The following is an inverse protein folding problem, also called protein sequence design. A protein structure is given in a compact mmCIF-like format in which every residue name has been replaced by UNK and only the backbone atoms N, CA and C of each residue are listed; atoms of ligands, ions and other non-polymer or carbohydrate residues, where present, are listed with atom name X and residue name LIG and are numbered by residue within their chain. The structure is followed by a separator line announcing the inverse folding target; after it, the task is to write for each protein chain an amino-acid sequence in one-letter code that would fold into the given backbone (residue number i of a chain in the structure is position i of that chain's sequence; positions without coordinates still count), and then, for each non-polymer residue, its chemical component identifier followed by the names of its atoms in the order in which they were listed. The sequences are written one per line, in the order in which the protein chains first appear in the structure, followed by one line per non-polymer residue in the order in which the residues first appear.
data_IF_107735014102
#
_entry.id   IF_107735014102
#
_cell.length_a   1.000
_cell.length_b   1.000
_cell.length_c   1.000
_cell.angle_alpha   90.00
_cell.angle_beta   90.00
_cell.angle_gamma   90.00
#
_symmetry.space_group_name_H-M   'P 1'
#
loop_
_entity.id
_entity.type
_entity.pdbx_description
1 polymer ?
#
# COMPACT_ATOMS: atom_id res chain seq x y z
N UNK A 1 94.39 -20.42 31.34
CA UNK A 1 93.43 -21.50 31.80
C UNK A 1 92.01 -21.44 30.67
N UNK A 2 92.08 -22.72 29.66
CA UNK A 2 91.03 -22.57 29.11
C UNK A 2 89.97 -23.09 29.15
N UNK A 3 88.67 -22.88 29.69
CA UNK A 3 87.27 -24.05 29.38
C UNK A 3 86.69 -24.42 28.43
N UNK A 4 86.96 -25.47 28.51
CA UNK A 4 85.85 -26.31 27.15
C UNK A 4 83.97 -26.12 27.18
N UNK A 5 83.30 -26.15 26.38
CA UNK A 5 82.25 -25.81 26.43
C UNK A 5 81.67 -27.03 26.27
N UNK A 6 80.91 -27.58 26.81
CA UNK A 6 79.76 -28.94 27.02
C UNK A 6 79.05 -29.32 25.53
N UNK A 7 78.70 -30.18 25.08
CA UNK A 7 77.88 -29.85 23.87
C UNK A 7 76.76 -31.19 24.61
N UNK A 8 75.76 -30.26 24.68
CA UNK A 8 74.14 -31.11 24.52
C UNK A 8 73.66 -31.95 23.74
N UNK A 9 73.49 -33.12 23.90
CA UNK A 9 72.67 -33.64 22.57
C UNK A 9 71.41 -33.10 22.99
N UNK A 10 70.11 -32.33 21.86
CA UNK A 10 69.01 -31.82 21.94
C UNK A 10 68.40 -33.22 20.99
N UNK A 11 68.05 -34.40 21.35
CA UNK A 11 66.61 -35.61 21.24
C UNK A 11 65.93 -34.73 20.86
N UNK A 12 65.24 -34.64 19.47
CA UNK A 12 63.98 -33.78 19.10
C UNK A 12 62.80 -35.04 18.73
N UNK A 13 61.97 -35.49 19.61
CA UNK A 13 61.39 -36.59 19.38
C UNK A 13 60.24 -36.08 18.68
N UNK A 14 59.61 -36.14 17.16
CA UNK A 14 59.08 -35.95 16.59
C UNK A 14 57.59 -36.69 16.61
N UNK A 15 56.76 -36.04 17.37
CA UNK A 15 55.19 -36.93 17.16
C UNK A 15 54.31 -36.14 16.48
N UNK A 16 54.59 -37.41 15.71
CA UNK A 16 53.35 -37.29 14.52
C UNK A 16 51.92 -37.21 15.10
N UNK A 17 51.09 -36.02 15.08
CA UNK A 17 49.73 -35.96 15.18
C UNK A 17 48.55 -36.27 14.33
N UNK A 18 48.20 -37.41 14.16
CA UNK A 18 47.34 -37.50 13.11
C UNK A 18 46.23 -36.81 13.03
N UNK A 19 46.02 -36.04 12.20
CA UNK A 19 44.52 -34.84 11.69
C UNK A 19 43.81 -36.09 11.67
N UNK A 20 42.97 -37.02 12.25
CA UNK A 20 41.32 -37.66 11.67
C UNK A 20 40.51 -36.08 11.39
N UNK A 21 40.38 -36.15 10.17
CA UNK A 21 39.30 -35.28 9.17
C UNK A 21 38.07 -35.96 9.81
N UNK A 22 37.23 -35.72 10.30
CA UNK A 22 36.13 -36.20 10.38
C UNK A 22 35.02 -35.38 9.36
N UNK A 23 34.77 -36.39 8.41
CA UNK A 23 33.69 -35.75 7.82
C UNK A 23 32.52 -34.53 8.05
N UNK A 24 32.40 -33.15 7.90
CA UNK A 24 31.55 -32.63 8.33
C UNK A 24 30.52 -33.07 7.42
N UNK A 25 29.32 -33.68 7.79
CA UNK A 25 28.49 -33.40 7.24
C UNK A 25 27.37 -32.63 6.92
N UNK A 26 28.00 -31.85 5.72
CA UNK A 26 26.88 -30.91 5.02
C UNK A 26 25.28 -30.68 5.87
N UNK A 27 25.32 -29.93 6.83
CA UNK A 27 23.47 -30.02 6.89
C UNK A 27 23.23 -29.67 5.85
N UNK A 28 21.53 -30.57 5.43
CA UNK A 28 20.94 -30.30 4.36
C UNK A 28 20.35 -28.77 4.56
N UNK A 29 20.96 -28.07 3.63
CA UNK A 29 20.34 -26.75 3.68
C UNK A 29 18.85 -26.52 3.41
N UNK A 30 18.12 -26.52 4.58
CA UNK A 30 16.40 -26.83 4.01
C UNK A 30 16.21 -25.79 3.12
N UNK A 31 15.93 -26.44 1.77
CA UNK A 31 15.25 -25.65 0.74
C UNK A 31 14.29 -25.25 0.99
N UNK A 32 14.48 -23.79 1.55
CA UNK A 32 12.81 -22.94 1.76
C UNK A 32 12.22 -23.50 0.63
N UNK A 33 10.82 -23.62 0.35
CA UNK A 33 9.97 -24.17 -0.75
C UNK A 33 10.32 -22.82 -1.61
N UNK A 34 10.46 -22.50 -3.30
CA UNK A 34 9.91 -21.92 -3.78
C UNK A 34 8.71 -21.21 -4.50
N UNK A 35 7.96 -20.51 -3.16
CA UNK A 35 6.40 -20.01 -3.52
C UNK A 35 6.59 -19.46 -4.93
N UNK A 36 5.65 -19.91 -6.12
CA UNK A 36 5.58 -18.76 -6.95
C UNK A 36 5.37 -16.98 -6.81
N UNK A 37 5.14 -16.10 -7.14
CA UNK A 37 4.45 -15.22 -7.02
C UNK A 37 3.27 -15.00 -7.08
N UNK A 38 2.61 -14.49 -5.93
CA UNK A 38 1.21 -14.26 -6.38
C UNK A 38 1.02 -12.89 -7.06
N UNK A 39 -0.17 -12.98 -8.34
CA UNK A 39 -0.78 -12.00 -8.89
C UNK A 39 -1.93 -11.36 -8.08
N UNK A 40 -1.94 -10.54 -7.42
CA UNK A 40 -2.96 -9.61 -6.12
C UNK A 40 -2.98 -8.56 -6.90
N UNK A 41 -4.65 -8.49 -7.22
CA UNK A 41 -5.32 -6.72 -7.93
C UNK A 41 -6.11 -6.36 -6.24
N UNK A 42 -5.98 -5.37 -6.23
CA UNK A 42 -7.73 -5.01 -5.08
C UNK A 42 -8.53 -5.02 -6.27
N UNK A 43 -9.63 -5.86 -5.34
CA UNK A 43 -11.20 -5.85 -6.12
C UNK A 43 -11.77 -4.88 -5.28
N UNK A 44 -12.09 -4.48 -4.18
CA UNK A 44 -13.08 -3.53 -3.62
C UNK A 44 -12.54 -2.81 -2.25
N UNK A 45 -13.36 -1.86 -2.14
CA UNK A 45 -13.44 -1.47 -0.83
C UNK A 45 -14.73 -1.08 0.12
N UNK A 46 -14.93 -1.78 1.12
CA UNK A 46 -16.26 -1.69 1.65
C UNK A 46 -16.17 -0.47 2.18
N UNK A 47 -17.22 0.20 2.15
CA UNK A 47 -17.89 1.46 3.04
C UNK A 47 -19.48 0.79 4.03
N UNK A 48 -19.37 1.18 5.02
CA UNK A 48 -20.89 1.10 5.81
C UNK A 48 -21.05 2.12 6.09
N UNK A 49 -22.00 2.65 5.61
CA UNK A 49 -22.82 4.13 5.87
C UNK A 49 -23.61 4.00 6.40
N UNK A 50 -24.05 5.35 7.08
CA UNK A 50 -25.60 5.68 7.26
C UNK A 50 -26.74 6.06 6.38
N UNK A 51 -26.71 6.44 5.12
CA UNK A 51 -27.41 6.50 4.04
C UNK A 51 -26.88 6.08 2.78
N UNK A 52 -27.56 4.65 2.57
CA UNK A 52 -26.83 4.34 1.09
C UNK A 52 -27.11 4.60 0.04
N UNK A 53 -28.55 5.48 -0.36
CA UNK A 53 -28.85 6.08 -1.04
C UNK A 53 -27.72 7.56 -1.29
N UNK A 54 -27.83 8.49 -0.17
CA UNK A 54 -26.80 9.89 -0.35
C UNK A 54 -25.66 9.23 -0.64
N UNK A 55 -25.13 7.97 -0.54
CA UNK A 55 -23.52 7.53 -0.82
C UNK A 55 -23.62 7.14 -2.21
N UNK A 56 -24.36 6.19 -2.58
CA UNK A 56 -24.80 6.65 -3.77
C UNK A 56 -25.24 7.77 -5.34
N UNK A 57 -25.46 8.62 -4.79
CA UNK A 57 -25.82 9.15 -5.18
C UNK A 57 -24.79 10.32 -5.55
N UNK A 58 -24.03 10.41 -4.32
CA UNK A 58 -22.72 11.05 -4.32
C UNK A 58 -21.74 10.51 -5.06
N UNK A 59 -21.02 8.94 -5.34
CA UNK A 59 -20.31 8.01 -5.93
C UNK A 59 -20.75 8.19 -7.31
N UNK A 60 -22.14 8.31 -7.86
CA UNK A 60 -22.32 8.35 -9.38
C UNK A 60 -22.45 9.94 -9.67
N UNK A 61 -23.54 10.79 -8.97
CA UNK A 61 -23.60 11.79 -9.89
C UNK A 61 -22.24 12.98 -9.10
N UNK A 62 -21.96 12.73 -8.52
CA UNK A 62 -20.69 13.83 -8.32
C UNK A 62 -19.46 13.43 -8.86
N UNK A 63 -18.39 12.25 -8.57
CA UNK A 63 -18.08 11.43 -8.77
C UNK A 63 -17.99 11.05 -10.24
N UNK A 64 -19.29 11.00 -10.65
CA UNK A 64 -19.40 10.04 -12.45
C UNK A 64 -19.37 8.97 -12.79
N UNK A 65 -19.02 7.72 -11.07
CA UNK A 65 -18.62 6.80 -11.20
C UNK A 65 -19.90 5.89 -11.26
N UNK A 66 -19.90 4.72 -12.21
CA UNK A 66 -21.23 4.05 -12.39
C UNK A 66 -21.73 2.70 -11.39
N UNK A 67 -22.66 2.80 -10.93
CA UNK A 67 -23.32 1.26 -10.37
C UNK A 67 -23.48 0.39 -11.07
N UNK A 68 -23.27 -0.59 -10.48
CA UNK A 68 -23.25 -2.13 -11.32
C UNK A 68 -24.02 -3.03 -10.15
N UNK A 69 -24.63 -4.20 -11.25
CA UNK A 69 -25.62 -5.05 -10.64
C UNK A 69 -24.74 -5.36 -9.03
N UNK A 70 -25.91 -5.83 -8.16
CA UNK A 70 -25.87 -6.39 -7.10
C UNK A 70 -26.64 -7.70 -6.93
N UNK A 71 -26.00 -8.73 -6.37
CA UNK A 71 -26.67 -10.03 -5.88
C UNK A 71 -27.42 -9.74 -4.80
N UNK A 72 -27.22 -8.61 -4.24
CA UNK A 72 -27.86 -8.54 -2.64
C UNK A 72 -28.61 -7.08 -2.56
N UNK A 73 -30.15 -6.95 -2.87
CA UNK A 73 -30.51 -5.32 -2.56
C UNK A 73 -29.92 -4.42 -1.26
N UNK A 74 -29.49 -4.77 -0.18
CA UNK A 74 -29.16 -4.05 0.79
C UNK A 74 -27.62 -3.79 0.91
N UNK A 75 -26.72 -4.00 -0.63
CA UNK A 75 -25.67 -3.80 -0.91
C UNK A 75 -25.44 -3.34 -2.56
N UNK A 76 -24.95 -2.16 -2.57
CA UNK A 76 -24.64 -1.00 -3.48
C UNK A 76 -23.19 -1.38 -3.85
N UNK A 77 -23.06 -1.64 -5.28
CA UNK A 77 -21.41 -1.33 -6.07
C UNK A 77 -21.59 -0.38 -7.04
N UNK A 78 -20.24 0.35 -6.65
CA UNK A 78 -19.78 1.19 -7.89
C UNK A 78 -18.77 1.23 -8.38
N UNK A 79 -18.53 0.86 -9.34
CA UNK A 79 -17.48 0.84 -10.42
C UNK A 79 -16.59 1.98 -10.19
N UNK A 80 -14.87 1.21 -9.81
CA UNK A 80 -13.56 2.17 -9.43
C UNK A 80 -12.93 1.37 -11.24
N UNK A 81 -12.38 2.13 -12.16
CA UNK A 81 -11.71 1.90 -13.17
C UNK A 81 -12.16 0.26 -13.66
N UNK A 82 -11.40 -0.37 -14.15
CA UNK A 82 -11.75 -1.57 -14.73
C UNK A 82 -11.74 -3.04 -14.17
N UNK A 83 -10.89 -2.42 -12.63
CA UNK A 83 -11.25 -4.08 -11.75
C UNK A 83 -11.20 -3.52 -10.47
N UNK A 84 -11.60 -2.51 -10.32
CA UNK A 84 -12.17 -2.09 -8.56
C UNK A 84 -13.47 -1.47 -8.10
N UNK A 85 -14.11 -2.11 -7.78
CA UNK A 85 -15.15 -0.90 -6.80
C UNK A 85 -15.45 -0.97 -5.53
N UNK A 86 -16.56 -0.07 -5.41
CA UNK A 86 -16.76 0.49 -3.88
C UNK A 86 -17.92 -0.20 -3.22
N UNK A 87 -18.04 -0.90 -2.19
CA UNK A 87 -19.32 -1.44 -2.16
C UNK A 87 -19.76 -1.32 -0.70
N UNK A 88 -20.68 -0.59 -0.91
CA UNK A 88 -21.61 0.69 0.02
C UNK A 88 -22.37 -0.54 0.75
N UNK A 89 -22.34 -0.57 2.09
CA UNK A 89 -23.25 -1.73 3.15
C UNK A 89 -23.99 -0.27 4.12
N UNK A 90 -25.46 -0.62 4.54
CA UNK A 90 -25.56 0.82 5.12
C UNK A 90 -25.73 0.00 6.49
N UNK A 91 -26.92 0.79 7.63
CA UNK A 91 -26.88 0.18 8.76
C UNK A 91 -25.54 1.16 9.81
N UNK A 92 -24.78 2.01 9.67
CA UNK A 92 -24.08 2.46 10.40
C UNK A 92 -24.44 3.70 11.15
N UNK A 93 -24.42 3.40 12.46
CA UNK A 93 -25.16 4.71 13.27
C UNK A 93 -23.80 5.12 14.09
N UNK A 94 -22.33 4.87 13.70
CA UNK A 94 -21.18 5.62 14.24
C UNK A 94 -20.98 6.48 13.15
N UNK A 95 -20.26 7.92 13.81
CA UNK A 95 -19.29 8.56 12.95
C UNK A 95 -17.84 7.88 12.23
N UNK A 96 -17.50 7.82 11.10
CA UNK A 96 -16.66 7.78 10.83
C UNK A 96 -15.19 8.29 11.23
N UNK A 97 -14.24 7.76 12.04
CA UNK A 97 -12.93 8.73 12.67
C UNK A 97 -12.07 10.08 11.50
N UNK A 98 -12.49 10.54 12.39
CA UNK A 98 -11.76 12.15 11.46
C UNK A 98 -10.08 11.63 10.96
N UNK A 99 -9.96 10.81 10.84
CA UNK A 99 -8.41 10.63 10.20
C UNK A 99 -8.34 10.52 9.04
N UNK A 100 -7.38 11.70 8.33
CA UNK A 100 -7.01 11.86 7.30
C UNK A 100 -6.10 11.10 6.55
N UNK A 101 -5.39 10.07 7.37
CA UNK A 101 -4.28 8.94 7.11
C UNK A 101 -4.70 8.13 6.76
N UNK A 102 -6.33 7.99 7.15
CA UNK A 102 -7.34 6.62 6.39
C UNK A 102 -7.63 6.76 5.44
N UNK A 103 -7.63 6.56 4.20
CA UNK A 103 -8.53 6.90 3.01
C UNK A 103 -8.20 6.12 2.16
N UNK A 104 -9.04 6.19 0.76
CA UNK A 104 -8.78 5.28 -0.39
C UNK A 104 -8.55 6.22 -1.44
N UNK A 105 -7.45 6.22 -1.97
CA UNK A 105 -7.20 6.54 -3.32
C UNK A 105 -7.95 6.04 -4.71
N UNK A 106 -8.42 6.98 -5.92
CA UNK A 106 -8.60 7.24 -6.71
C UNK A 106 -7.69 7.70 -8.03
N UNK A 107 -6.98 6.74 -9.14
CA UNK A 107 -6.35 7.37 -10.01
C UNK A 107 -6.87 8.29 -11.19
N UNK A 108 -6.65 9.30 -11.68
CA UNK A 108 -7.16 9.68 -12.92
C UNK A 108 -5.92 10.31 -13.45
N UNK A 109 -6.10 10.55 -15.29
CA UNK A 109 -5.46 11.08 -16.03
C UNK A 109 -5.53 12.67 -15.71
N UNK A 110 -6.18 13.60 -15.01
CA UNK A 110 -6.32 14.55 -14.98
C UNK A 110 -6.91 15.14 -13.93
N UNK A 111 -6.61 15.79 -12.59
CA UNK A 111 -7.21 16.53 -11.61
C UNK A 111 -8.48 17.85 -12.05
N UNK A 112 -8.82 18.01 -13.37
CA UNK A 112 -9.62 19.17 -13.62
C UNK A 112 -10.39 19.12 -14.00
N UNK A 113 -11.11 17.82 -14.84
CA UNK A 113 -12.55 17.72 -14.64
C UNK A 113 -13.25 16.91 -13.43
N UNK A 114 -12.14 16.81 -12.14
CA UNK A 114 -13.29 16.13 -11.26
C UNK A 114 -13.33 17.36 -10.24
N UNK A 115 -12.18 18.41 -10.15
CA UNK A 115 -12.30 19.35 -9.36
C UNK A 115 -13.57 19.92 -9.52
N UNK A 116 -13.73 20.46 -11.15
CA UNK A 116 -14.95 21.24 -11.96
C UNK A 116 -15.97 20.69 -11.26
N UNK A 117 -15.95 19.49 -11.27
CA UNK A 117 -17.40 18.61 -10.44
C UNK A 117 -17.61 18.50 -8.97
N UNK A 118 -16.78 18.27 -7.76
CA UNK A 118 -16.50 18.73 -6.87
C UNK A 118 -16.81 20.04 -6.68
N UNK A 119 -16.79 21.17 -7.03
CA UNK A 119 -17.07 22.60 -7.02
C UNK A 119 -18.59 22.64 -7.45
N UNK A 120 -19.04 22.29 -8.77
CA UNK A 120 -20.30 22.74 -8.97
C UNK A 120 -21.03 21.80 -7.81
N UNK A 121 -20.73 21.02 -7.15
CA UNK A 121 -21.49 20.05 -6.25
C UNK A 121 -21.60 20.88 -4.99
N UNK A 122 -20.55 21.78 -4.77
CA UNK A 122 -20.40 22.38 -3.10
C UNK A 122 -19.31 21.85 -2.35
N UNK A 123 -19.02 20.87 -2.90
CA UNK A 123 -17.83 19.86 -2.09
C UNK A 123 -16.26 20.69 -2.20
N UNK A 124 -15.90 20.86 -0.96
CA UNK A 124 -14.68 21.30 -0.60
C UNK A 124 -13.89 20.02 -0.76
N UNK A 125 -12.67 20.54 -1.61
CA UNK A 125 -11.52 19.50 -1.38
C UNK A 125 -10.06 20.69 -0.67
N UNK A 126 -9.11 19.62 -0.23
CA UNK A 126 -7.90 20.27 -0.06
C UNK A 126 -6.86 19.40 -0.25
N UNK A 127 -5.51 20.28 -0.41
CA UNK A 127 -4.30 19.65 -0.34
C UNK A 127 -3.87 18.96 0.83
N UNK A 128 -2.12 18.62 0.80
CA UNK A 128 -1.83 18.26 1.87
C UNK A 128 -1.62 18.95 3.14
N UNK A 129 -1.69 20.33 2.56
CA UNK A 129 -1.79 22.01 3.46
C UNK A 129 -2.67 22.41 4.15
N UNK A 130 -3.95 21.05 4.19
CA UNK A 130 -5.71 21.11 4.80
C UNK A 130 -6.26 22.99 3.85
N UNK A 131 -5.46 23.30 2.84
CA UNK A 131 -5.94 24.67 2.54
C UNK A 131 -7.37 24.55 1.39
N UNK A 132 -8.28 25.10 1.59
CA UNK A 132 -9.57 24.68 0.81
C UNK A 132 -9.19 24.98 -0.71
N UNK A 133 -9.84 24.31 -1.47
CA UNK A 133 -9.15 24.09 -3.07
C UNK A 133 -7.99 23.90 -3.38
N UNK A 134 -7.25 23.44 -2.26
CA UNK A 134 -5.71 23.60 -2.22
C UNK A 134 -5.45 22.12 -3.29
N UNK A 135 -4.24 22.12 -4.03
CA UNK A 135 -3.55 20.77 -4.74
C UNK A 135 -2.44 20.41 -3.85
N UNK A 136 -2.27 19.25 -3.67
CA UNK A 136 -1.02 18.86 -3.05
C UNK A 136 0.23 18.58 -4.70
N UNK A 137 1.04 18.63 -4.03
CA UNK A 137 2.60 18.24 -5.25
C UNK A 137 3.41 17.87 -4.41
N UNK A 138 3.47 17.10 -3.34
CA UNK A 138 4.58 16.72 -2.59
C UNK A 138 5.08 15.52 -2.48
N UNK A 139 4.51 14.54 -3.23
CA UNK A 139 5.04 13.40 -3.90
C UNK A 139 6.40 13.41 -4.85
N UNK A 140 7.22 12.81 -4.43
CA UNK A 140 8.52 12.82 -5.53
C UNK A 140 8.71 12.00 -6.61
N UNK A 141 7.48 11.86 -7.09
CA UNK A 141 7.24 11.27 -8.40
C UNK A 141 6.31 12.68 -8.89
N UNK A 142 5.85 13.80 -8.36
CA UNK A 142 5.01 14.75 -8.58
C UNK A 142 3.60 14.89 -8.88
N UNK A 143 3.51 13.47 -8.95
CA UNK A 143 1.64 13.07 -9.01
C UNK A 143 1.01 14.38 -7.91
N UNK A 144 0.35 15.09 -8.54
CA UNK A 144 -0.78 15.75 -7.54
C UNK A 144 -2.13 15.15 -7.18
N UNK A 145 -2.54 15.82 -5.83
CA UNK A 145 -3.25 15.00 -5.28
C UNK A 145 -4.27 16.08 -4.26
N UNK A 146 -5.83 15.64 -4.28
CA UNK A 146 -6.55 16.46 -3.53
C UNK A 146 -7.47 15.18 -2.96
N UNK A 147 -7.87 16.04 -1.35
CA UNK A 147 -9.09 15.12 -0.46
C UNK A 147 -9.93 16.09 -0.73
N UNK A 148 -10.89 14.98 -0.38
CA UNK A 148 -12.13 15.14 0.58
C UNK A 148 -12.56 14.33 1.02
N UNK A 149 -14.16 14.61 1.88
CA UNK A 149 -14.62 13.55 2.32
C UNK A 149 -16.37 13.11 1.48
N UNK A 150 -16.33 11.82 1.49
CA UNK A 150 -17.91 11.18 1.06
C UNK A 150 -19.25 12.07 2.11
N UNK A 151 -20.42 11.57 1.90
CA UNK A 151 -21.34 12.12 2.94
C UNK A 151 -20.95 11.01 4.57
N UNK A 152 -20.53 10.42 4.43
CA UNK A 152 -20.41 9.28 5.98
C UNK A 152 -19.01 10.03 6.48
N UNK A 153 -18.29 10.72 5.77
CA UNK A 153 -16.76 11.21 6.36
C UNK A 153 -15.84 10.35 5.69
N UNK A 154 -15.82 9.56 5.20
CA UNK A 154 -14.61 8.88 4.90
C UNK A 154 -13.91 9.73 3.98
N UNK A 155 -12.49 9.72 4.01
CA UNK A 155 -11.58 10.45 3.47
C UNK A 155 -11.21 9.69 1.66
N UNK A 156 -11.05 10.63 1.02
CA UNK A 156 -10.99 9.82 -0.81
C UNK A 156 -10.11 10.91 -0.97
N UNK A 157 -9.09 9.94 -1.65
CA UNK A 157 -7.94 10.76 -2.02
C UNK A 157 -7.84 10.91 -3.98
N UNK A 158 -8.46 12.12 -4.43
CA UNK A 158 -8.08 11.99 -6.03
C UNK A 158 -6.27 12.04 -6.42
N UNK A 159 -5.94 11.08 -7.60
CA UNK A 159 -5.01 11.73 -7.92
C UNK A 159 -4.20 11.70 -9.17
N UNK A 160 -3.45 12.55 -9.86
CA UNK A 160 -2.99 12.06 -11.12
C UNK A 160 -2.04 11.03 -11.72
N UNK A 161 -1.99 10.10 -11.42
CA UNK A 161 -1.20 9.07 -11.20
C UNK A 161 -1.36 8.69 -12.71
N UNK A 162 -2.54 8.69 -13.58
CA UNK A 162 -2.63 7.93 -14.42
C UNK A 162 -2.40 9.10 -16.11
N UNK A 163 -1.91 9.89 -15.16
CA UNK A 163 -1.47 10.82 -16.78
C UNK A 163 -0.30 10.52 -17.48
N UNK A 164 -0.22 10.45 -18.94
CA UNK A 164 0.68 10.67 -19.73
C UNK A 164 1.85 11.31 -19.37
N UNK A 165 3.11 10.33 -18.91
CA UNK A 165 4.17 11.83 -18.62
C UNK A 165 4.53 11.73 -20.56
N UNK A 166 4.67 13.16 -20.51
CA UNK A 166 5.09 13.71 -21.86
C UNK A 166 6.54 14.01 -21.66
#
# INVERSE_FOLDING_TARGET
MKSRPSIFTVVTTFFLVGFVMTPTMAGDAEQNPVVPPLTMTLDHVALHVADVEASVRFYTETLGLKEIPSQFPERRWIRIGKNAAIHIGGGRTTPVAPDDDVHFAIAVASLDPIMARLKARGVVWVGSDDKPYGVSASRLDGVRQIYFKDPDGYWIEINDALRSHR
#
